data_IF_905506356307
#
_entry.id   IF_905506356307
#
_cell.length_a   1.000
_cell.length_b   1.000
_cell.length_c   1.000
_cell.angle_alpha   90.00
_cell.angle_beta   90.00
_cell.angle_gamma   90.00
#
_symmetry.space_group_name_H-M   'P 1'
#
loop_
_entity.id
_entity.type
_entity.pdbx_description
1 polymer ?
#
# COMPACT_ATOMS: atom_id res chain seq x y z
N UNK A 1 42.73 -0.15 9.64
CA UNK A 1 40.90 0.45 9.66
C UNK A 1 40.73 0.64 8.35
N UNK A 2 41.23 0.70 6.95
CA UNK A 2 40.44 0.38 5.81
C UNK A 2 39.40 -0.45 5.30
N UNK A 3 39.81 -1.88 5.82
CA UNK A 3 39.13 -2.94 5.31
C UNK A 3 37.79 -3.59 6.27
N UNK A 4 37.10 -2.77 7.06
CA UNK A 4 36.22 -2.49 7.94
C UNK A 4 35.17 -1.44 7.16
N UNK A 5 35.70 -0.38 6.90
CA UNK A 5 35.16 1.04 6.64
C UNK A 5 34.14 0.38 4.95
N UNK A 6 34.84 -0.26 4.31
CA UNK A 6 34.69 -0.93 3.09
C UNK A 6 33.80 -1.63 2.66
N UNK A 7 33.70 -2.87 3.61
CA UNK A 7 32.49 -3.78 3.85
C UNK A 7 31.36 -3.33 4.40
N UNK A 8 31.58 -1.68 5.41
CA UNK A 8 30.24 -0.99 5.31
C UNK A 8 29.66 0.00 4.45
N UNK A 9 30.37 0.44 3.98
CA UNK A 9 30.25 0.90 2.99
C UNK A 9 29.59 0.33 1.87
N UNK A 10 30.19 -1.10 1.68
CA UNK A 10 29.61 -1.87 0.22
C UNK A 10 28.13 -2.39 0.94
N UNK A 11 27.97 -3.12 2.30
CA UNK A 11 26.69 -3.62 2.97
C UNK A 11 25.39 -2.50 2.94
N UNK A 12 25.57 -0.92 2.64
CA UNK A 12 25.03 -0.13 2.96
C UNK A 12 24.75 0.83 1.58
N UNK A 13 25.35 0.71 0.69
CA UNK A 13 25.39 0.51 -0.86
C UNK A 13 24.33 -0.57 -1.65
N UNK A 14 24.38 -2.12 -1.10
CA UNK A 14 23.47 -3.40 -1.20
C UNK A 14 22.28 -2.78 -0.61
N UNK A 15 22.02 -2.42 0.11
CA UNK A 15 20.61 -2.38 1.21
C UNK A 15 19.80 -0.68 0.68
N UNK A 16 20.98 -0.27 0.04
CA UNK A 16 20.40 1.55 -0.73
C UNK A 16 19.62 0.71 -1.47
N UNK A 17 20.48 0.43 -2.66
CA UNK A 17 19.98 -0.56 -3.77
C UNK A 17 18.80 -1.55 -3.74
N UNK A 18 18.72 -1.90 -2.73
CA UNK A 18 17.37 -3.19 -2.49
C UNK A 18 16.50 -2.17 -2.24
N UNK A 19 16.81 -1.35 -1.50
CA UNK A 19 15.29 -0.04 -1.03
C UNK A 19 15.10 0.46 -2.49
N UNK A 20 15.95 0.95 -2.96
CA UNK A 20 15.22 1.79 -4.37
C UNK A 20 14.86 0.85 -5.18
N UNK A 21 14.97 -0.43 -5.57
CA UNK A 21 14.43 -1.11 -6.44
C UNK A 21 13.06 -1.54 -5.86
N UNK A 22 12.93 -1.92 -4.47
CA UNK A 22 11.61 -1.93 -3.80
C UNK A 22 10.58 -1.08 -4.16
N UNK A 23 10.90 0.27 -3.63
CA UNK A 23 10.48 1.82 -3.99
C UNK A 23 10.10 1.81 -5.60
N UNK A 24 10.88 1.43 -6.55
CA UNK A 24 10.66 1.60 -8.02
C UNK A 24 9.36 0.59 -8.33
N UNK A 25 9.57 -0.43 -8.01
CA UNK A 25 8.76 -1.63 -8.09
C UNK A 25 7.61 -1.13 -7.46
N UNK A 26 6.93 -0.77 -6.42
CA UNK A 26 6.09 -0.25 -5.57
C UNK A 26 5.51 1.16 -6.35
N UNK A 27 5.93 1.87 -6.79
CA UNK A 27 5.80 3.18 -7.58
C UNK A 27 5.00 2.52 -8.68
N UNK A 28 6.08 1.92 -9.51
CA UNK A 28 5.79 1.53 -11.19
C UNK A 28 4.23 0.29 -11.52
N UNK A 29 3.73 -0.14 -10.43
CA UNK A 29 2.86 -1.16 -10.12
C UNK A 29 1.98 0.26 -9.56
N UNK A 30 2.31 1.25 -8.75
CA UNK A 30 0.85 1.92 -8.66
C UNK A 30 0.86 3.30 -9.61
N UNK A 31 2.14 3.25 -10.12
CA UNK A 31 1.71 4.39 -11.30
C UNK A 31 1.02 3.79 -13.05
N UNK A 32 1.37 2.30 -13.45
CA UNK A 32 0.95 1.99 -14.75
C UNK A 32 -0.35 1.49 -14.81
N UNK A 33 -1.08 2.00 -13.44
CA UNK A 33 -2.35 1.90 -13.09
C UNK A 33 -2.84 2.90 -12.67
N UNK A 34 -3.88 3.65 -12.44
CA UNK A 34 -5.15 4.34 -11.43
C UNK A 34 -5.00 3.86 -10.43
N UNK A 35 -5.10 2.74 -10.09
CA UNK A 35 -5.26 1.85 -9.04
C UNK A 35 -4.41 2.75 -8.15
N UNK A 36 -4.86 2.94 -6.53
CA UNK A 36 -4.27 3.41 -5.34
C UNK A 36 -3.03 2.64 -5.03
N UNK A 37 -2.03 3.62 -5.30
CA UNK A 37 -0.75 2.91 -4.82
C UNK A 37 -0.62 2.50 -3.16
N UNK A 38 -0.33 1.05 -3.44
CA UNK A 38 -0.69 0.48 -2.15
C UNK A 38 -1.72 -0.39 -1.45
N UNK A 39 -3.06 -0.46 -2.82
CA UNK A 39 -3.89 -0.62 -2.24
C UNK A 39 -4.14 -2.26 -1.99
N UNK A 40 -3.49 -3.20 -2.28
CA UNK A 40 -3.29 -4.49 -1.83
C UNK A 40 -2.93 -4.59 -0.01
N UNK A 41 -1.32 -3.72 -0.18
CA UNK A 41 -0.86 -3.78 1.23
C UNK A 41 -2.15 -2.70 2.14
N UNK A 42 -3.27 -1.85 1.91
CA UNK A 42 -3.77 -0.91 2.78
C UNK A 42 -5.26 -1.72 2.96
N UNK A 43 -5.56 -2.51 1.83
CA UNK A 43 -6.86 -3.65 1.95
C UNK A 43 -6.31 -5.02 2.89
N UNK A 44 -4.83 -4.87 3.39
CA UNK A 44 -3.88 -6.44 3.95
C UNK A 44 -4.38 -6.07 5.42
N UNK A 45 -3.84 -4.40 5.75
CA UNK A 45 -3.93 -3.70 7.22
C UNK A 45 -5.03 -3.20 7.51
N UNK A 46 -6.11 -2.92 6.57
CA UNK A 46 -7.26 -2.26 6.97
C UNK A 46 -8.14 -3.09 8.09
N UNK A 47 -9.27 -2.56 8.58
CA UNK A 47 -10.43 -2.91 9.15
C UNK A 47 -11.50 -2.98 8.30
N UNK A 48 -12.04 -4.17 8.59
CA UNK A 48 -13.07 -4.50 7.98
C UNK A 48 -14.46 -3.18 8.49
N UNK A 49 -15.20 -2.94 7.40
CA UNK A 49 -15.85 -1.16 7.05
C UNK A 49 -17.16 -1.96 6.26
N UNK A 50 -18.36 -1.29 6.76
CA UNK A 50 -19.30 -0.94 5.70
C UNK A 50 -18.85 0.34 5.26
N UNK A 51 -19.84 0.40 4.58
CA UNK A 51 -19.69 1.84 3.70
C UNK A 51 -20.52 2.38 2.86
N UNK A 52 -21.22 3.57 2.76
CA UNK A 52 -22.37 3.99 2.31
C UNK A 52 -21.97 4.95 1.23
N UNK A 53 -22.54 4.90 -0.08
CA UNK A 53 -21.93 5.54 -1.19
C UNK A 53 -22.51 7.01 -1.38
N UNK A 54 -21.74 8.23 -0.94
CA UNK A 54 -22.41 9.29 -1.65
C UNK A 54 -23.18 9.01 -3.14
N UNK A 55 -23.94 9.78 -3.64
CA UNK A 55 -24.76 9.48 -4.65
C UNK A 55 -22.93 10.26 -6.47
N UNK A 56 -22.27 10.33 -5.84
CA UNK A 56 -21.09 10.52 -6.77
C UNK A 56 -19.99 9.76 -6.92
N UNK A 57 -19.82 8.93 -7.92
CA UNK A 57 -18.73 8.11 -8.05
C UNK A 57 -17.97 8.32 -9.38
N UNK A 58 -16.75 8.71 -9.41
CA UNK A 58 -15.58 8.58 -10.67
C UNK A 58 -15.18 6.93 -10.99
N UNK A 59 -16.01 6.62 -12.12
CA UNK A 59 -15.57 5.45 -12.98
C UNK A 59 -14.86 5.57 -13.70
N UNK A 60 -13.54 4.70 -13.77
CA UNK A 60 -12.17 4.83 -14.65
C UNK A 60 -12.05 3.16 -15.50
N UNK A 61 -12.23 3.01 -16.37
CA UNK A 61 -11.75 1.66 -17.18
C UNK A 61 -10.27 1.67 -17.52
N UNK A 62 -9.46 0.41 -16.73
CA UNK A 62 -8.18 0.70 -17.31
C UNK A 62 -8.00 -0.24 -18.02
N UNK A 63 -7.11 -0.56 -19.30
CA UNK A 63 -6.72 -1.68 -19.83
C UNK A 63 -6.70 -3.19 -19.23
N UNK A 64 -7.23 -3.79 -20.12
CA UNK A 64 -6.97 -4.96 -19.56
C UNK A 64 -8.74 -5.52 -18.87
N UNK A 65 -9.81 -4.27 -19.59
CA UNK A 65 -11.28 -4.75 -19.28
C UNK A 65 -12.08 -4.28 -17.40
N UNK A 66 -11.25 -4.16 -16.29
CA UNK A 66 -11.75 -4.20 -15.52
C UNK A 66 -11.94 -2.66 -14.78
N UNK A 67 -12.81 -2.03 -14.41
CA UNK A 67 -13.25 -0.57 -14.44
C UNK A 67 -12.23 -0.64 -12.51
N UNK A 68 -11.90 0.58 -12.47
CA UNK A 68 -12.15 0.90 -11.03
C UNK A 68 -12.38 2.51 -10.51
N UNK A 69 -13.27 2.67 -9.71
CA UNK A 69 -14.34 3.44 -8.90
C UNK A 69 -13.31 4.07 -7.97
N UNK A 70 -13.77 5.20 -8.03
CA UNK A 70 -13.02 6.80 -7.25
C UNK A 70 -14.31 7.03 -6.32
N UNK A 71 -15.03 6.64 -5.51
CA UNK A 71 -15.70 7.63 -4.34
C UNK A 71 -15.65 8.72 -3.54
N UNK A 72 -15.64 9.69 -3.91
CA UNK A 72 -15.77 10.74 -3.11
C UNK A 72 -16.79 11.19 -1.62
N UNK A 73 -16.33 11.09 -0.72
CA UNK A 73 -17.39 11.75 0.26
C UNK A 73 -18.89 10.51 1.16
N UNK A 74 -17.46 9.61 0.96
CA UNK A 74 -18.27 7.96 1.29
C UNK A 74 -18.32 8.17 2.80
N UNK A 75 -19.31 7.52 3.51
CA UNK A 75 -19.52 7.48 4.97
C UNK A 75 -18.89 5.83 4.77
N UNK A 76 -18.10 5.28 5.87
CA UNK A 76 -17.60 3.74 6.42
C UNK A 76 -17.90 3.84 7.52
N UNK A 77 -17.63 2.59 8.31
CA UNK A 77 -18.21 2.29 9.86
C UNK A 77 -17.17 1.03 9.81
N UNK A 78 -15.78 1.20 10.86
CA UNK A 78 -15.01 0.29 10.82
C UNK A 78 -14.63 -0.05 12.39
N UNK A 79 -15.05 -1.14 13.03
CA UNK A 79 -14.62 -1.45 14.68
C UNK A 79 -15.44 -0.03 15.52
N UNK A 80 -16.64 0.22 15.14
CA UNK A 80 -17.46 0.88 16.14
C UNK A 80 -17.43 2.36 15.85
N UNK A 81 -16.10 2.78 14.77
CA UNK A 81 -15.89 4.36 14.44
C UNK A 81 -16.47 4.18 13.54
N UNK A 82 -17.40 5.72 13.18
CA UNK A 82 -17.32 6.22 11.38
C UNK A 82 -16.60 7.48 11.00
N UNK A 83 -16.39 7.37 10.01
CA UNK A 83 -15.63 8.38 9.12
C UNK A 83 -16.44 8.54 8.19
N UNK A 84 -15.86 9.56 6.78
CA UNK A 84 -16.12 10.02 5.77
C UNK A 84 -14.77 10.22 5.11
N UNK A 85 -14.53 9.75 3.80
CA UNK A 85 -13.54 9.97 2.83
C UNK A 85 -13.63 9.83 1.72
N UNK A 86 -13.01 8.68 0.89
CA UNK A 86 -12.72 8.54 -0.27
C UNK A 86 -12.52 6.62 -0.47
N UNK A 87 -13.35 6.52 -1.30
CA UNK A 87 -13.34 4.39 -1.52
C UNK A 87 -12.82 4.62 -2.73
N UNK A 88 -11.95 3.46 -2.60
CA UNK A 88 -11.28 2.91 -3.74
C UNK A 88 -12.07 1.45 -3.85
N UNK A 89 -12.40 0.92 -5.42
CA UNK A 89 -13.23 -0.43 -5.63
C UNK A 89 -13.33 -0.64 -6.74
N UNK A 90 -13.40 -1.95 -7.27
CA UNK A 90 -13.71 -2.01 -8.63
C UNK A 90 -15.37 -1.59 -8.83
N UNK A 91 -15.29 -1.49 -10.39
CA UNK A 91 -16.73 -0.96 -10.64
C UNK A 91 -17.72 -2.21 -10.61
N UNK A 92 -17.58 -3.27 -10.77
CA UNK A 92 -18.20 -4.31 -10.20
C UNK A 92 -19.33 -4.49 -8.91
N UNK A 93 -18.24 -3.66 -7.86
CA UNK A 93 -18.76 -3.47 -6.65
C UNK A 93 -19.73 -2.56 -6.56
N UNK A 94 -19.65 -1.33 -7.23
CA UNK A 94 -20.74 -0.31 -6.96
C UNK A 94 -21.89 -0.42 -8.57
N UNK A 95 -22.83 -0.59 -7.53
CA UNK A 95 -24.09 -0.49 -8.20
C UNK A 95 -25.47 0.93 -8.46
N UNK A 96 -25.66 0.99 -9.70
CA UNK A 96 -26.13 2.40 -9.46
C UNK A 96 -27.62 1.65 -9.76
N UNK A 97 -28.72 2.01 -8.64
CA UNK A 97 -30.16 1.83 -8.63
C UNK A 97 -30.47 3.00 -9.89
N UNK A 98 -31.79 2.50 -9.91
CA UNK A 98 -33.17 3.18 -11.00
C UNK A 98 -33.82 4.68 -11.01
N UNK A 99 -33.48 5.01 -9.21
CA UNK A 99 -33.23 6.42 -9.03
C UNK A 99 -32.13 7.02 -8.90
N UNK A 100 -31.30 6.23 -9.65
CA UNK A 100 -29.74 7.29 -9.74
C UNK A 100 -28.79 6.88 -8.36
N UNK A 101 -29.50 6.12 -7.54
CA UNK A 101 -28.36 6.07 -6.27
C UNK A 101 -27.55 5.14 -6.39
N UNK A 102 -26.53 5.30 -5.36
CA UNK A 102 -24.79 4.09 -5.82
C UNK A 102 -25.14 3.77 -4.04
N UNK A 103 -24.83 2.24 -4.57
CA UNK A 103 -24.99 1.40 -3.73
C UNK A 103 -23.65 0.42 -3.90
N UNK A 104 -23.16 0.08 -2.91
CA UNK A 104 -21.62 -0.75 -2.43
C UNK A 104 -21.83 -2.19 -2.44
N UNK A 105 -21.74 -3.04 -3.35
CA UNK A 105 -21.97 -4.90 -2.75
C UNK A 105 -20.47 -5.33 -2.44
N UNK A 106 -19.93 -4.71 -2.56
CA UNK A 106 -18.41 -5.40 -2.65
C UNK A 106 -17.95 -5.55 -0.59
N UNK A 107 -16.96 -6.34 -0.42
CA UNK A 107 -15.90 -6.53 0.80
C UNK A 107 -15.24 -5.13 1.02
N UNK A 108 -15.58 -4.22 2.03
CA UNK A 108 -14.47 -3.13 1.98
C UNK A 108 -14.09 -3.47 3.11
N UNK A 109 -12.71 -2.27 3.45
CA UNK A 109 -11.66 -2.35 4.72
C UNK A 109 -11.19 -0.85 4.83
N UNK A 110 -11.38 -0.19 6.37
CA UNK A 110 -10.78 0.62 6.25
C UNK A 110 -9.26 1.25 6.56
N UNK A 111 -8.71 2.14 6.22
CA UNK A 111 -7.46 2.26 7.04
C UNK A 111 -7.33 4.11 6.54
N UNK A 112 -6.87 4.67 8.08
CA UNK A 112 -6.86 5.95 7.78
C UNK A 112 -8.32 6.37 7.58
N UNK A 113 -8.52 7.49 6.91
CA UNK A 113 -9.17 8.25 6.37
C UNK A 113 -9.82 7.99 5.27
N UNK A 114 -9.68 6.59 4.70
CA UNK A 114 -10.12 5.94 3.00
C UNK A 114 -10.98 4.66 3.73
N UNK A 115 -11.49 4.28 2.18
CA UNK A 115 -12.18 2.93 2.32
C UNK A 115 -11.59 2.18 1.16
N UNK A 116 -11.22 0.76 1.58
CA UNK A 116 -10.87 0.18 0.19
C UNK A 116 -11.77 -1.29 -0.16
N UNK A 117 -12.33 -1.19 -1.24
CA UNK A 117 -12.54 -2.30 -1.85
C UNK A 117 -11.61 -3.65 -2.37
N UNK A 118 -11.75 -4.60 -2.39
CA UNK A 118 -11.38 -5.94 -1.96
C UNK A 118 -10.55 -5.82 -3.80
N UNK A 119 -9.35 -5.66 -3.33
CA UNK A 119 -8.46 -5.81 -5.00
C UNK A 119 -8.30 -7.37 -5.01
N UNK A 120 -7.07 -7.29 -6.85
CA UNK A 120 -7.14 -8.64 -6.94
C UNK A 120 -5.99 -9.12 -6.11
N UNK A 121 -6.34 -10.79 -5.74
CA UNK A 121 -5.38 -11.24 -4.62
C UNK A 121 -3.70 -11.07 -4.98
N UNK A 122 -3.27 -11.19 -6.43
CA UNK A 122 -1.81 -10.89 -6.50
C UNK A 122 -1.38 -9.82 -6.44
N UNK A 123 -2.15 -8.51 -6.46
CA UNK A 123 -1.99 -7.30 -5.97
C UNK A 123 -1.51 -7.62 -4.35
N UNK A 124 -2.86 -8.21 -3.59
CA UNK A 124 -2.19 -8.18 -2.28
C UNK A 124 -0.71 -8.98 -1.97
N UNK A 125 -0.51 -9.56 -2.57
CA UNK A 125 0.93 -10.55 -2.12
C UNK A 125 2.00 -9.89 -2.78
N UNK A 126 1.77 -9.19 -3.65
CA UNK A 126 2.95 -7.88 -4.67
C UNK A 126 3.02 -6.79 -3.78
N UNK A 127 2.19 -6.50 -3.32
CA UNK A 127 2.25 -4.99 -2.27
C UNK A 127 2.65 -5.25 -1.13
N UNK A 128 2.66 -6.32 -0.16
CA UNK A 128 2.92 -6.92 0.47
C UNK A 128 4.26 -7.32 0.58
N UNK A 129 4.83 -7.93 -0.45
CA UNK A 129 6.28 -8.14 -0.82
C UNK A 129 7.34 -7.06 -0.59
N UNK A 130 6.88 -6.41 -1.81
CA UNK A 130 7.37 -4.78 -1.96
C UNK A 130 7.48 -4.66 -0.25
N UNK A 131 6.89 -4.27 0.32
CA UNK A 131 6.76 -3.89 1.44
C UNK A 131 7.45 -4.50 2.78
N UNK A 132 7.62 -5.93 2.29
CA UNK A 132 8.56 -6.89 3.23
C UNK A 132 10.01 -6.50 2.99
N UNK A 133 10.16 -6.75 1.58
CA UNK A 133 11.66 -5.82 0.82
C UNK A 133 11.86 -4.71 1.92
N UNK A 134 11.17 -4.11 1.34
CA UNK A 134 11.89 -2.50 1.86
C UNK A 134 11.93 -1.94 3.78
N UNK A 135 11.01 -2.95 4.47
CA UNK A 135 11.15 -3.13 5.79
C UNK A 135 12.32 -3.97 6.18
N UNK A 136 12.65 -5.16 5.17
CA UNK A 136 14.09 -5.78 5.41
C UNK A 136 15.48 -4.96 5.16
N UNK A 137 15.15 -4.08 3.66
CA UNK A 137 16.01 -3.19 3.95
C UNK A 137 16.68 -1.96 4.83
N UNK A 138 15.35 -1.47 5.24
CA UNK A 138 15.53 -0.42 6.28
C UNK A 138 16.27 -1.40 7.88
N UNK A 139 15.78 -2.54 7.84
CA UNK A 139 16.63 -3.14 8.91
C UNK A 139 17.98 -3.23 8.80
N UNK A 140 17.94 -3.29 7.52
CA UNK A 140 19.95 -3.81 7.40
C UNK A 140 20.51 -2.35 7.36
N UNK A 141 20.07 -1.06 6.75
CA UNK A 141 20.65 0.04 6.81
C UNK A 141 20.30 0.33 8.61
N UNK A 142 19.92 -0.02 9.32
CA UNK A 142 19.84 0.32 11.25
C UNK A 142 20.77 -0.91 11.15
N UNK A 143 20.76 -1.74 11.39
CA UNK A 143 22.06 -2.78 11.76
C UNK A 143 23.76 -2.31 11.02
N UNK A 144 23.52 -1.56 9.83
CA UNK A 144 24.61 -0.79 9.51
C UNK A 144 24.83 -0.26 10.31
N UNK A 145 24.02 1.42 10.67
CA UNK A 145 24.54 2.71 11.55
C UNK A 145 24.72 1.67 13.06
N UNK A 146 23.98 0.67 13.69
CA UNK A 146 24.56 0.17 15.15
C UNK A 146 26.19 -0.29 14.96
N UNK A 147 26.33 -1.30 13.70
CA UNK A 147 27.82 -1.81 13.64
C UNK A 147 28.51 -0.46 13.73
N UNK A 148 27.98 0.59 12.71
CA UNK A 148 29.62 1.89 12.90
C UNK A 148 29.83 2.45 14.21
N UNK A 149 28.61 2.52 15.06
CA UNK A 149 28.40 3.65 16.32
C UNK A 149 29.18 2.73 17.47
N UNK A 150 29.47 0.83 17.01
CA UNK A 150 29.74 0.55 18.35
C UNK A 150 31.27 0.55 18.41
N UNK A 151 31.74 0.58 19.67
CA UNK A 151 33.50 1.17 20.12
C UNK A 151 33.92 -0.32 19.72
N UNK A 152 35.24 0.04 18.72
CA UNK A 152 36.11 -1.69 18.49
C UNK A 152 36.13 -1.69 19.50
N UNK A 153 36.40 -2.97 20.68
CA UNK A 153 36.65 -3.74 21.24
C UNK A 153 38.30 -4.43 20.79
N UNK A 154 39.65 -3.51 20.96
CA UNK A 154 40.93 -4.11 20.54
C UNK A 154 41.03 -5.24 21.19
N UNK A 155 40.64 -6.33 20.55
CA UNK A 155 41.48 -7.19 20.92
C UNK A 155 42.76 -6.94 21.28
N UNK A 156 43.72 -6.79 21.70
CA UNK A 156 45.43 -6.77 21.89
C UNK A 156 45.80 -8.06 21.98
#
# INVERSE_FOLDING_TARGET
MQGRWEKLKQRSGISLFIIAVGLGLFFFVGSGSQKPTGWGAAYAFGTPATVDLASSCRIETIGGGKGTGKCEGVKWTAGGRSGTGTLYAFEDDIKRSADGDLTFAGEAKALGDRAYGRPESWMVVFHLAVLGVACLGVLALLGSLVAAALPTRRRA
#
